data_IF_694059382027
#
_entry.id   IF_694059382027
#
_cell.length_a   1.000
_cell.length_b   1.000
_cell.length_c   1.000
_cell.angle_alpha   90.00
_cell.angle_beta   90.00
_cell.angle_gamma   90.00
#
_symmetry.space_group_name_H-M   'P 1'
#
loop_
_entity.id
_entity.type
_entity.pdbx_description
1 polymer ?
#
# COMPACT_ATOMS: atom_id res chain seq x y z
N UNK A 1 -31.73 -58.16 -10.90
CA UNK A 1 -32.19 -56.42 -11.57
C UNK A 1 -30.67 -55.65 -10.60
N UNK A 2 -29.79 -54.59 -11.39
CA UNK A 2 -28.91 -54.05 -10.58
C UNK A 2 -29.32 -52.45 -10.55
N UNK A 3 -29.59 -51.72 -9.22
CA UNK A 3 -30.20 -50.66 -8.64
C UNK A 3 -29.33 -49.76 -9.84
N UNK A 4 -29.90 -49.05 -10.26
CA UNK A 4 -29.06 -47.63 -10.60
C UNK A 4 -28.69 -46.47 -9.96
N UNK A 5 -27.53 -46.46 -9.62
CA UNK A 5 -26.81 -45.26 -8.85
C UNK A 5 -27.06 -44.34 -9.02
N UNK A 6 -26.96 -44.13 -10.19
CA UNK A 6 -26.78 -42.57 -11.25
C UNK A 6 -27.19 -41.27 -10.30
N UNK A 7 -28.73 -41.30 -9.61
CA UNK A 7 -29.27 -40.43 -8.44
C UNK A 7 -28.36 -40.13 -7.44
N UNK A 8 -27.56 -41.56 -6.69
CA UNK A 8 -27.07 -41.15 -5.72
C UNK A 8 -25.26 -40.71 -6.27
N UNK A 9 -25.03 -40.96 -7.13
CA UNK A 9 -23.59 -40.28 -7.76
C UNK A 9 -23.40 -38.73 -8.19
N UNK A 10 -24.92 -38.83 -8.56
CA UNK A 10 -25.16 -36.81 -8.71
C UNK A 10 -25.51 -35.99 -7.76
N UNK A 11 -26.14 -36.80 -6.49
CA UNK A 11 -25.96 -36.32 -4.98
C UNK A 11 -24.30 -35.63 -4.10
N UNK A 12 -23.74 -36.89 -4.70
CA UNK A 12 -21.96 -36.61 -4.56
C UNK A 12 -21.68 -35.50 -4.98
N UNK A 13 -22.19 -35.50 -6.35
CA UNK A 13 -21.39 -34.13 -6.79
C UNK A 13 -21.62 -32.59 -6.80
N UNK A 14 -23.02 -32.64 -6.29
CA UNK A 14 -23.29 -31.30 -5.61
C UNK A 14 -23.00 -31.12 -4.55
N UNK A 15 -22.61 -32.19 -3.85
CA UNK A 15 -21.86 -31.62 -2.24
C UNK A 15 -20.44 -31.68 -2.64
N UNK A 16 -20.08 -32.05 -3.47
CA UNK A 16 -18.44 -31.95 -4.18
C UNK A 16 -17.76 -30.71 -4.40
N UNK A 17 -18.49 -29.53 -4.95
CA UNK A 17 -18.40 -28.68 -5.90
C UNK A 17 -18.12 -27.66 -4.95
N UNK A 18 -18.14 -27.55 -3.37
CA UNK A 18 -17.61 -26.33 -2.89
C UNK A 18 -16.62 -25.95 -2.65
N UNK A 19 -15.40 -27.13 -2.57
CA UNK A 19 -14.26 -26.76 -1.94
C UNK A 19 -13.57 -25.83 -3.36
N UNK A 20 -13.30 -24.55 -2.40
CA UNK A 20 -12.66 -23.57 -3.21
C UNK A 20 -13.68 -22.09 -3.26
N UNK A 21 -14.67 -22.14 -3.62
CA UNK A 21 -15.79 -21.36 -3.87
C UNK A 21 -16.22 -20.41 -2.80
N UNK A 22 -16.25 -20.71 -1.25
CA UNK A 22 -16.49 -20.68 -0.22
C UNK A 22 -14.82 -19.87 0.30
N UNK A 23 -14.20 -20.66 0.00
CA UNK A 23 -13.20 -20.62 0.70
C UNK A 23 -12.35 -19.31 0.67
N UNK A 24 -12.17 -19.00 -0.70
CA UNK A 24 -11.40 -17.34 -0.49
C UNK A 24 -11.95 -16.51 -0.73
N UNK A 25 -13.62 -16.54 -0.35
CA UNK A 25 -14.61 -15.82 -0.04
C UNK A 25 -14.76 -15.62 1.58
N UNK A 26 -14.63 -16.38 1.93
CA UNK A 26 -14.37 -16.49 3.70
C UNK A 26 -12.99 -16.19 4.03
N UNK A 27 -11.79 -16.44 3.26
CA UNK A 27 -10.27 -15.40 3.36
C UNK A 27 -10.95 -14.55 3.40
N UNK A 28 -11.28 -13.82 2.38
CA UNK A 28 -11.36 -12.58 2.41
C UNK A 28 -12.35 -11.50 3.51
N UNK A 29 -13.37 -12.59 3.97
CA UNK A 29 -13.89 -12.22 4.93
C UNK A 29 -13.17 -12.06 6.31
N UNK A 30 -12.77 -12.85 6.49
CA UNK A 30 -11.75 -13.65 7.63
C UNK A 30 -10.77 -11.83 7.85
N UNK A 31 -9.92 -11.87 6.22
CA UNK A 31 -8.98 -10.50 6.55
C UNK A 31 -9.61 -9.45 6.65
N UNK A 32 -10.87 -8.96 6.41
CA UNK A 32 -11.58 -7.94 6.18
C UNK A 32 -12.40 -7.61 7.83
N UNK A 33 -12.15 -8.37 8.77
CA UNK A 33 -12.63 -8.43 10.28
C UNK A 33 -11.46 -8.81 11.18
N UNK A 34 -10.22 -8.88 10.21
CA UNK A 34 -8.98 -8.95 11.30
C UNK A 34 -8.46 -7.61 11.47
N UNK A 35 -8.91 -6.86 12.48
CA UNK A 35 -8.28 -5.26 13.08
C UNK A 35 -7.11 -4.92 12.83
N UNK A 36 -6.24 -6.11 13.31
CA UNK A 36 -4.56 -5.88 13.26
C UNK A 36 -3.74 -5.87 11.93
N UNK A 37 -4.83 -6.89 11.29
CA UNK A 37 -4.60 -6.50 9.54
C UNK A 37 -4.64 -5.57 9.25
N UNK A 38 -5.78 -4.66 9.45
CA UNK A 38 -6.19 -3.38 8.76
C UNK A 38 -5.60 -2.43 9.55
N UNK A 39 -5.03 -2.18 10.84
CA UNK A 39 -4.39 -1.42 11.04
C UNK A 39 -3.03 -1.67 10.47
N UNK A 40 -2.31 -2.56 9.96
CA UNK A 40 -1.24 -2.59 9.35
C UNK A 40 -1.42 -2.48 8.08
N UNK A 41 -1.95 -2.62 6.94
CA UNK A 41 -2.87 -1.69 6.10
C UNK A 41 -2.70 -0.55 6.29
N UNK A 42 -3.23 0.23 6.60
CA UNK A 42 -3.76 1.55 7.02
C UNK A 42 -2.14 2.40 7.14
N UNK A 43 -1.17 1.67 8.12
CA UNK A 43 0.04 1.97 8.30
C UNK A 43 0.99 2.16 7.42
N UNK A 44 0.97 1.20 6.34
CA UNK A 44 1.44 0.72 4.96
C UNK A 44 1.38 1.88 4.00
N UNK A 45 -0.27 2.54 4.26
CA UNK A 45 -0.91 3.14 2.98
C UNK A 45 -0.43 4.96 3.62
N UNK A 46 -0.07 4.85 5.27
CA UNK A 46 0.53 6.25 5.45
C UNK A 46 2.55 6.05 5.23
N UNK A 47 2.82 5.18 5.32
CA UNK A 47 4.36 4.93 4.41
C UNK A 47 4.05 5.34 3.32
N UNK A 48 3.37 5.33 2.63
CA UNK A 48 3.52 4.88 0.68
C UNK A 48 3.51 6.51 -0.05
N UNK A 49 2.09 7.27 1.35
CA UNK A 49 1.85 8.37 0.77
C UNK A 49 3.31 9.48 1.40
N UNK A 50 3.72 9.19 2.58
CA UNK A 50 4.94 10.16 2.68
C UNK A 50 6.18 10.22 1.94
N UNK A 51 6.32 8.82 1.22
CA UNK A 51 7.13 8.14 0.22
C UNK A 51 6.93 9.06 -0.77
N UNK A 52 5.44 9.25 -2.02
CA UNK A 52 5.08 9.78 -2.70
C UNK A 52 5.24 11.31 -2.70
N UNK A 53 5.13 11.87 -1.34
CA UNK A 53 5.57 13.25 -0.91
C UNK A 53 7.22 13.73 -1.06
N UNK A 54 8.34 12.93 -0.31
CA UNK A 54 8.99 12.81 -0.85
C UNK A 54 9.46 12.63 -2.38
N UNK A 55 9.02 11.97 -3.28
CA UNK A 55 9.97 11.54 -4.38
C UNK A 55 8.66 13.54 -5.12
N UNK A 56 7.81 13.59 -4.71
CA UNK A 56 7.30 15.39 -5.20
C UNK A 56 8.27 16.55 -5.24
N UNK A 57 8.86 16.21 -3.48
CA UNK A 57 9.46 17.30 -3.09
C UNK A 57 10.85 16.99 -3.94
N UNK A 58 11.79 15.82 -4.07
CA UNK A 58 12.83 15.67 -4.91
C UNK A 58 12.53 16.29 -6.38
N UNK A 59 11.48 16.22 -7.19
CA UNK A 59 11.28 16.67 -8.70
C UNK A 59 11.20 18.21 -8.41
N UNK A 60 10.33 18.77 -7.70
CA UNK A 60 10.48 20.12 -7.05
C UNK A 60 12.07 20.98 -7.24
N UNK A 61 12.88 20.18 -6.24
CA UNK A 61 14.18 20.21 -6.19
C UNK A 61 14.90 20.67 -7.23
N UNK A 62 15.16 19.48 -7.87
CA UNK A 62 15.65 19.09 -9.13
C UNK A 62 15.33 20.49 -9.93
N UNK A 63 14.00 21.02 -10.06
CA UNK A 63 14.06 22.00 -11.01
C UNK A 63 14.17 22.99 -10.63
N UNK A 64 13.87 23.39 -9.23
CA UNK A 64 14.64 24.83 -8.30
C UNK A 64 16.24 24.83 -8.64
N UNK A 65 17.13 23.96 -8.61
CA UNK A 65 19.04 23.64 -8.80
C UNK A 65 18.76 24.65 -9.73
N UNK A 66 18.40 24.04 -10.97
CA UNK A 66 18.18 24.53 -12.70
C UNK A 66 18.30 25.21 -12.79
N UNK A 67 17.10 26.20 -11.68
CA UNK A 67 16.88 27.61 -11.80
C UNK A 67 17.65 28.37 -11.10
N UNK A 68 18.19 28.25 -10.24
CA UNK A 68 19.09 28.74 -9.50
C UNK A 68 20.63 28.90 -9.57
N UNK A 69 21.23 27.79 -10.51
CA UNK A 69 22.12 27.99 -10.99
C UNK A 69 22.61 29.12 -12.12
N UNK A 70 21.18 29.38 -12.59
CA UNK A 70 20.73 30.31 -13.82
C UNK A 70 20.29 31.79 -13.59
N UNK A 71 20.03 31.96 -12.60
CA UNK A 71 19.88 33.10 -11.52
C UNK A 71 20.28 33.12 -10.03
N UNK A 72 20.98 34.06 -9.45
CA UNK A 72 20.72 33.93 -8.36
C UNK A 72 20.00 34.70 -7.69
N UNK A 73 19.13 34.38 -7.32
CA UNK A 73 17.48 34.61 -6.95
C UNK A 73 17.79 34.13 -5.54
N UNK A 74 17.36 35.25 -4.21
CA UNK A 74 17.27 34.68 -2.98
C UNK A 74 15.63 33.73 -2.58
N UNK A 75 15.13 34.12 -3.17
CA UNK A 75 14.15 33.63 -3.02
C UNK A 75 14.28 31.88 -3.36
N UNK A 76 14.95 31.65 -4.48
CA UNK A 76 14.61 30.14 -5.05
C UNK A 76 15.13 29.46 -4.02
N UNK A 77 16.74 30.05 -3.70
CA UNK A 77 17.72 29.16 -2.62
C UNK A 77 16.56 29.30 -1.36
N UNK A 78 15.90 30.06 -0.97
CA UNK A 78 14.78 29.79 0.75
C UNK A 78 13.96 28.36 0.14
N UNK A 79 13.45 28.65 -1.01
CA UNK A 79 12.53 27.06 -1.37
C UNK A 79 13.41 25.84 -1.33
N UNK A 80 14.51 26.19 -1.96
CA UNK A 80 15.26 25.06 -1.76
C UNK A 80 15.85 24.24 -0.80
N UNK A 81 15.61 25.36 0.09
CA UNK A 81 16.46 25.22 1.38
C UNK A 81 15.44 24.44 2.58
N UNK A 82 13.96 24.95 2.18
CA UNK A 82 12.77 25.04 2.63
C UNK A 82 12.00 23.36 2.61
N UNK A 83 12.57 22.85 1.26
CA UNK A 83 12.28 21.96 0.30
C UNK A 83 13.16 20.55 0.54
N UNK A 84 14.43 20.66 0.61
CA UNK A 84 15.20 19.84 1.29
C UNK A 84 14.87 19.58 2.85
N UNK A 85 14.71 20.51 3.45
CA UNK A 85 14.43 20.19 5.03
C UNK A 85 13.59 19.28 5.15
N UNK A 86 12.03 19.68 4.17
CA UNK A 86 11.21 18.41 4.23
C UNK A 86 11.12 17.42 3.90
N UNK A 87 11.86 16.83 3.02
CA UNK A 87 12.65 16.08 2.66
C UNK A 87 13.23 14.73 3.94
N UNK A 88 13.80 15.88 4.21
CA UNK A 88 14.39 15.65 5.65
C UNK A 88 14.06 14.77 6.61
N UNK A 89 13.31 15.79 7.01
CA UNK A 89 11.70 15.37 8.28
C UNK A 89 10.91 14.22 7.73
N UNK A 90 10.37 14.40 6.54
CA UNK A 90 9.59 13.35 5.91
C UNK A 90 10.27 11.70 5.93
N UNK A 91 11.36 11.85 5.20
CA UNK A 91 12.31 10.98 5.22
C UNK A 91 13.02 10.02 7.00
N UNK A 92 12.90 11.01 7.81
CA UNK A 92 13.01 10.58 9.04
C UNK A 92 11.57 10.06 9.94
N UNK A 93 10.74 10.73 9.65
CA UNK A 93 9.15 10.06 9.58
C UNK A 93 9.08 8.30 8.97
N UNK A 94 9.20 8.48 8.07
CA UNK A 94 9.04 7.09 7.06
C UNK A 94 9.89 6.21 8.18
N UNK A 95 11.12 6.15 8.44
CA UNK A 95 12.54 5.86 8.88
C UNK A 95 11.60 5.29 10.60
N UNK A 96 11.25 6.19 10.56
CA UNK A 96 10.63 6.03 12.41
C UNK A 96 9.24 4.86 12.35
N UNK A 97 8.73 4.99 10.96
CA UNK A 97 7.19 4.14 11.38
C UNK A 97 7.90 2.56 10.73
N UNK A 98 8.71 2.87 9.89
CA UNK A 98 9.28 1.26 9.26
C UNK A 98 10.00 0.53 10.33
N UNK A 99 10.71 1.14 11.34
CA UNK A 99 11.15 0.61 12.44
C UNK A 99 10.36 -0.29 13.35
N UNK A 100 9.47 0.01 13.79
CA UNK A 100 7.98 -0.14 14.66
C UNK A 100 8.08 0.08 15.88
N UNK A 101 8.46 1.37 16.03
CA UNK A 101 8.38 2.19 17.36
C UNK A 101 7.19 3.33 17.57
#
# INVERSE_FOLDING_TARGET
>A
MVRDRLPELRAYQNNSTTFGKGFLQDVHIQMSQNKKLREVLDEVEEVRSLIQLVAENITIVKDLYNNVLSYTNKDLKKELDSRTYAISQTSFRIQRKLRGR
#
